data_IF_504045061664
#
_entry.id   IF_504045061664
#
_cell.length_a   1.000
_cell.length_b   1.000
_cell.length_c   1.000
_cell.angle_alpha   90.00
_cell.angle_beta   90.00
_cell.angle_gamma   90.00
#
_symmetry.space_group_name_H-M   'P 1'
#
loop_
_entity.id
_entity.type
_entity.pdbx_description
1 polymer ?
#
# COMPACT_ATOMS: atom_id res chain seq x y z
N UNK A 1 23.65 -38.84 -75.85
CA UNK A 1 22.34 -37.75 -75.80
C UNK A 1 22.34 -37.21 -74.13
N UNK A 2 22.73 -36.47 -73.81
CA UNK A 2 22.54 -35.75 -72.61
C UNK A 2 21.40 -35.19 -72.08
N UNK A 3 21.00 -35.36 -71.08
CA UNK A 3 20.60 -34.52 -70.18
C UNK A 3 20.72 -34.51 -68.52
N UNK A 4 21.71 -33.69 -68.40
CA UNK A 4 22.11 -32.94 -66.69
C UNK A 4 20.97 -32.30 -66.16
N UNK A 5 20.05 -33.44 -65.20
CA UNK A 5 18.94 -32.30 -64.38
C UNK A 5 19.95 -31.86 -63.20
N UNK A 6 19.75 -30.52 -62.84
CA UNK A 6 20.48 -29.42 -62.17
C UNK A 6 19.92 -30.05 -60.45
N UNK A 7 20.37 -30.49 -59.61
CA UNK A 7 19.99 -31.34 -57.94
C UNK A 7 20.64 -29.72 -57.70
N UNK A 8 19.58 -29.38 -56.98
CA UNK A 8 19.93 -28.11 -56.47
C UNK A 8 20.12 -28.81 -55.17
N UNK A 9 21.22 -28.80 -54.64
CA UNK A 9 22.18 -28.98 -52.97
C UNK A 9 21.01 -29.25 -52.02
N UNK A 10 20.80 -30.35 -51.23
CA UNK A 10 20.00 -30.50 -50.06
C UNK A 10 20.64 -29.56 -48.44
N UNK A 11 21.75 -29.32 -48.88
CA UNK A 11 22.30 -28.58 -47.71
C UNK A 11 22.28 -26.81 -47.69
N UNK A 12 21.21 -26.37 -49.35
CA UNK A 12 20.99 -25.07 -49.08
C UNK A 12 19.81 -25.02 -48.32
N UNK A 13 18.85 -25.99 -48.77
CA UNK A 13 17.71 -26.10 -48.14
C UNK A 13 17.58 -26.31 -46.54
N UNK A 14 18.17 -26.94 -45.90
CA UNK A 14 18.75 -27.10 -44.63
C UNK A 14 19.19 -25.95 -43.82
N UNK A 15 20.08 -25.32 -44.60
CA UNK A 15 20.20 -23.96 -44.21
C UNK A 15 19.42 -23.09 -44.21
N UNK A 16 18.41 -22.97 -45.03
CA UNK A 16 17.28 -21.90 -45.23
C UNK A 16 16.00 -22.10 -44.10
N UNK A 17 15.68 -23.00 -43.85
CA UNK A 17 15.03 -23.54 -43.07
C UNK A 17 16.54 -23.46 -41.24
N UNK A 18 16.80 -23.17 -41.16
CA UNK A 18 17.87 -23.02 -39.83
C UNK A 18 18.50 -21.67 -39.13
N UNK A 19 18.33 -20.55 -40.69
CA UNK A 19 18.49 -19.40 -40.33
C UNK A 19 16.88 -18.37 -40.46
N UNK A 20 16.57 -18.68 -41.65
CA UNK A 20 15.35 -17.99 -42.34
C UNK A 20 14.29 -18.07 -41.31
N UNK A 21 13.80 -19.52 -41.00
CA UNK A 21 12.41 -19.66 -40.10
C UNK A 21 12.83 -19.07 -38.30
N UNK A 22 13.77 -19.41 -38.27
CA UNK A 22 13.80 -18.26 -36.77
C UNK A 22 13.69 -16.98 -36.80
N UNK A 23 14.51 -16.51 -38.06
CA UNK A 23 14.76 -14.89 -37.97
C UNK A 23 13.16 -14.83 -38.68
N UNK A 24 12.47 -15.26 -39.20
CA UNK A 24 11.17 -14.55 -39.78
C UNK A 24 10.02 -14.50 -38.61
N UNK A 25 10.17 -15.69 -37.67
CA UNK A 25 9.40 -15.55 -36.00
C UNK A 25 9.80 -14.62 -35.18
N UNK A 26 11.28 -14.46 -35.02
CA UNK A 26 11.41 -13.49 -34.43
C UNK A 26 11.22 -12.00 -34.93
N UNK A 27 11.13 -11.77 -36.04
CA UNK A 27 10.51 -10.78 -36.66
C UNK A 27 9.38 -10.73 -36.35
N UNK A 28 8.79 -11.26 -36.47
CA UNK A 28 6.75 -11.36 -36.15
C UNK A 28 6.80 -10.83 -34.78
N UNK A 29 7.81 -11.71 -33.90
CA UNK A 29 7.05 -11.67 -32.42
C UNK A 29 7.69 -9.96 -32.20
N UNK A 30 8.81 -9.55 -32.43
CA UNK A 30 9.30 -8.28 -32.39
C UNK A 30 8.29 -7.09 -32.92
N UNK A 31 7.75 -7.70 -33.60
CA UNK A 31 6.54 -6.29 -34.68
C UNK A 31 5.34 -6.25 -34.37
N UNK A 32 4.66 -7.57 -33.16
CA UNK A 32 3.82 -7.67 -32.86
C UNK A 32 4.04 -6.95 -31.00
N UNK A 33 4.89 -7.23 -30.54
CA UNK A 33 5.77 -6.21 -29.83
C UNK A 33 5.71 -5.04 -29.21
N UNK A 34 6.36 -4.75 -30.60
CA UNK A 34 6.15 -3.09 -30.11
C UNK A 34 5.05 -2.29 -30.78
N UNK A 35 4.43 -3.14 -31.52
CA UNK A 35 2.79 -2.22 -32.20
C UNK A 35 2.22 -2.61 -30.46
N UNK A 36 2.33 -3.48 -30.05
CA UNK A 36 1.49 -3.64 -28.45
C UNK A 36 1.74 -3.00 -27.89
N UNK A 37 3.19 -2.47 -27.79
CA UNK A 37 3.72 -1.57 -26.52
C UNK A 37 3.85 -0.18 -26.95
N UNK A 38 3.47 -0.01 -27.87
CA UNK A 38 3.12 1.66 -29.08
C UNK A 38 1.54 1.62 -28.55
N UNK A 39 0.54 0.78 -28.91
CA UNK A 39 -1.01 1.05 -28.37
C UNK A 39 -1.04 1.35 -26.98
N UNK A 40 -0.14 0.27 -25.90
CA UNK A 40 -0.27 0.91 -24.68
C UNK A 40 0.05 1.90 -24.18
N UNK A 41 1.67 2.58 -24.63
CA UNK A 41 1.93 3.31 -24.22
C UNK A 41 1.07 4.50 -25.18
N UNK A 42 0.80 4.97 -25.90
CA UNK A 42 -0.46 5.58 -26.64
C UNK A 42 -1.47 5.63 -25.63
N UNK A 43 -1.84 4.39 -25.13
CA UNK A 43 -3.41 4.50 -24.29
C UNK A 43 -3.00 5.14 -23.24
N UNK A 44 -1.68 4.84 -22.29
CA UNK A 44 -1.06 5.40 -21.10
C UNK A 44 -0.88 6.70 -21.06
N UNK A 45 -0.34 7.29 -22.26
CA UNK A 45 -0.23 9.19 -22.36
C UNK A 45 -2.06 9.59 -22.87
N UNK A 46 -2.89 9.05 -23.68
CA UNK A 46 -4.13 9.38 -23.45
C UNK A 46 -4.87 9.44 -22.02
N UNK A 47 -4.46 8.33 -21.41
CA UNK A 47 -5.24 8.54 -20.08
C UNK A 47 -4.29 10.01 -19.34
N UNK A 48 -2.73 9.64 -19.26
CA UNK A 48 -2.60 10.91 -18.43
C UNK A 48 -2.98 12.16 -18.77
N UNK A 49 -3.03 12.64 -20.17
CA UNK A 49 -3.26 13.73 -20.48
C UNK A 49 -5.04 13.88 -20.22
N UNK A 50 -5.93 12.80 -20.39
CA UNK A 50 -7.11 13.03 -19.97
C UNK A 50 -7.31 12.95 -18.65
N UNK A 51 -6.68 12.79 -17.67
CA UNK A 51 -7.29 12.42 -16.28
C UNK A 51 -6.35 14.18 -15.46
N UNK A 52 -5.87 14.69 -16.50
CA UNK A 52 -4.79 15.48 -15.72
C UNK A 52 -4.35 14.88 -14.22
N UNK A 53 -3.81 14.22 -14.16
CA UNK A 53 -3.95 13.42 -12.85
C UNK A 53 -3.11 11.93 -12.95
N UNK A 54 -1.60 11.70 -12.37
CA UNK A 54 -1.09 10.44 -12.06
C UNK A 54 -1.54 9.83 -11.51
N UNK A 55 -3.57 9.74 -10.84
CA UNK A 55 -4.08 8.41 -10.14
C UNK A 55 -4.08 7.55 -11.09
N UNK A 56 -2.96 6.68 -11.49
CA UNK A 56 -3.61 5.50 -12.21
C UNK A 56 -3.83 4.36 -11.15
N UNK A 57 -3.97 4.63 -10.41
CA UNK A 57 -4.21 3.65 -9.29
C UNK A 57 -5.88 3.97 -8.99
N UNK A 58 -7.08 3.92 -9.26
CA UNK A 58 -8.11 4.19 -8.99
C UNK A 58 -8.18 3.38 -7.49
N UNK A 59 -7.76 3.59 -6.45
CA UNK A 59 -8.23 2.73 -4.79
C UNK A 59 -9.90 2.93 -4.51
N UNK A 60 -10.30 1.90 -5.20
CA UNK A 60 -11.50 1.80 -4.35
C UNK A 60 -11.94 1.86 -3.19
N UNK A 61 -12.07 3.36 -2.69
CA UNK A 61 -12.73 3.45 -0.99
C UNK A 61 -13.73 2.32 -0.63
N UNK A 62 -13.47 1.79 0.20
CA UNK A 62 -14.85 0.90 0.82
C UNK A 62 -15.80 2.03 1.36
N UNK A 63 -17.05 1.67 0.67
CA UNK A 63 -18.14 3.34 0.98
C UNK A 63 -18.40 2.60 2.64
N UNK A 64 -18.71 1.11 2.86
CA UNK A 64 -18.79 0.79 4.22
C UNK A 64 -17.72 0.10 5.06
N UNK A 65 -17.85 0.57 6.59
CA UNK A 65 -17.00 -0.05 7.39
C UNK A 65 -16.72 -1.52 7.40
N UNK A 66 -16.04 -1.78 7.40
CA UNK A 66 -16.26 -3.65 7.95
C UNK A 66 -16.61 -3.70 9.13
N UNK A 67 -17.51 -4.54 9.69
CA UNK A 67 -18.46 -4.49 11.00
C UNK A 67 -17.38 -5.05 12.04
N UNK A 68 -16.47 -6.06 11.74
CA UNK A 68 -15.20 -6.23 12.83
C UNK A 68 -14.71 -5.34 13.52
N UNK A 69 -14.30 -3.94 13.03
CA UNK A 69 -14.21 -2.68 13.63
C UNK A 69 -14.88 -2.20 14.52
N UNK A 70 -16.15 -2.63 14.15
CA UNK A 70 -17.23 -2.12 15.67
C UNK A 70 -17.45 -2.96 16.76
N UNK A 71 -16.42 -4.11 16.79
CA UNK A 71 -16.63 -5.14 18.07
C UNK A 71 -15.95 -4.44 19.33
N UNK A 72 -17.68 -4.44 19.90
CA UNK A 72 -16.74 -3.83 21.18
C UNK A 72 -15.82 -3.99 22.09
N UNK A 73 -16.28 -5.95 22.14
CA UNK A 73 -14.03 -6.42 22.65
C UNK A 73 -13.20 -5.94 22.45
N UNK A 74 -12.91 -5.37 21.39
CA UNK A 74 -11.86 -4.71 21.08
C UNK A 74 -11.27 -3.50 21.98
N UNK A 75 -12.14 -2.80 22.23
CA UNK A 75 -12.15 -1.56 23.15
C UNK A 75 -13.17 -0.32 22.81
N UNK A 76 -12.83 0.65 23.18
CA UNK A 76 -13.90 1.72 22.69
C UNK A 76 -12.60 2.93 21.72
N UNK A 77 -13.72 3.36 20.37
CA UNK A 77 -13.05 4.35 19.70
C UNK A 77 -13.14 5.70 20.46
N UNK A 78 -12.72 5.94 20.29
CA UNK A 78 -11.98 7.50 20.49
C UNK A 78 -11.41 8.84 19.63
N UNK A 79 -11.50 10.07 19.69
CA UNK A 79 -11.05 10.63 19.44
C UNK A 79 -10.06 12.00 19.78
N UNK A 80 -8.62 11.96 20.04
CA UNK A 80 -8.01 12.89 20.57
C UNK A 80 -8.08 14.57 18.96
N UNK A 81 -9.09 15.28 19.34
CA UNK A 81 -8.30 16.28 19.32
C UNK A 81 -7.19 17.39 19.81
N UNK A 82 -6.16 17.24 19.19
CA UNK A 82 -4.81 17.54 19.23
C UNK A 82 -4.44 19.30 18.62
N UNK A 83 -3.59 19.69 18.75
CA UNK A 83 -3.07 20.92 17.84
C UNK A 83 -3.49 21.42 16.65
N UNK A 84 -2.86 20.52 16.06
CA UNK A 84 -2.43 20.03 14.70
C UNK A 84 -3.22 19.03 14.02
N UNK A 85 -4.19 18.13 14.78
CA UNK A 85 -4.37 16.79 14.29
C UNK A 85 -6.00 16.31 15.02
N UNK A 86 -6.46 16.07 14.72
CA UNK A 86 -7.44 14.74 15.23
C UNK A 86 -6.76 13.65 14.83
N UNK A 87 -6.75 12.87 15.80
CA UNK A 87 -6.44 11.79 15.78
C UNK A 87 -7.36 10.26 16.43
N UNK A 88 -7.48 9.56 15.74
CA UNK A 88 -8.33 8.09 16.02
C UNK A 88 -7.55 7.32 16.51
N UNK A 89 -8.11 6.85 17.93
CA UNK A 89 -7.47 5.47 18.43
C UNK A 89 -8.64 4.58 19.61
N UNK A 90 -8.31 3.30 19.96
CA UNK A 90 -8.91 2.20 20.69
C UNK A 90 -8.13 2.43 21.46
N UNK A 91 -9.06 2.22 23.01
CA UNK A 91 -8.85 2.36 24.16
C UNK A 91 -9.76 1.32 25.16
N UNK A 92 -8.85 0.47 25.82
CA UNK A 92 -8.86 -1.03 26.48
C UNK A 92 -8.60 -0.62 27.97
N UNK A 93 -9.05 -0.84 29.02
CA UNK A 93 -8.56 -1.25 30.00
C UNK A 93 -9.38 0.09 31.48
N UNK A 94 -8.46 0.03 32.38
CA UNK A 94 -8.81 1.08 33.26
C UNK A 94 -7.68 2.35 32.93
N UNK A 95 -8.16 3.76 33.55
CA UNK A 95 -7.72 4.74 33.21
C UNK A 95 -6.50 4.36 34.13
N UNK A 96 -7.28 4.38 35.19
CA UNK A 96 -5.82 4.68 36.38
C UNK A 96 -5.22 3.70 36.26
N UNK A 97 -5.02 3.08 35.30
CA UNK A 97 -3.74 1.56 35.32
C UNK A 97 -2.23 2.64 34.59
N UNK A 98 -0.99 1.85 34.21
CA UNK A 98 0.01 2.64 33.78
C UNK A 98 -0.62 2.18 32.16
N UNK A 99 -0.19 2.87 31.72
CA UNK A 99 -0.30 3.31 30.10
C UNK A 99 0.49 2.56 28.82
N UNK A 100 -0.14 1.78 28.10
CA UNK A 100 0.94 1.02 26.96
C UNK A 100 -0.09 1.39 26.49
N UNK A 101 0.78 2.50 25.26
CA UNK A 101 0.56 3.00 23.73
C UNK A 101 1.25 2.24 22.78
N UNK A 102 0.29 1.99 21.88
CA UNK A 102 0.47 0.54 20.46
C UNK A 102 0.50 1.64 18.86
N UNK A 103 1.91 2.02 19.16
CA UNK A 103 2.33 2.57 17.56
C UNK A 103 1.87 1.12 16.08
N UNK A 104 1.61 1.65 15.28
CA UNK A 104 1.76 0.63 13.74
C UNK A 104 2.73 1.38 12.81
N UNK A 105 3.13 0.24 12.15
CA UNK A 105 3.82 0.81 11.17
C UNK A 105 3.16 1.13 10.02
N UNK A 106 4.05 1.39 8.56
CA UNK A 106 3.01 1.35 7.16
C UNK A 106 3.39 -0.65 6.29
N UNK A 107 1.78 -0.56 5.99
CA UNK A 107 0.76 -0.45 5.95
C UNK A 107 -0.25 -1.11 6.34
N UNK A 108 -0.07 -0.30 8.13
CA UNK A 108 -1.24 -0.55 8.70
C UNK A 108 -2.20 0.21 9.69
N UNK A 109 -2.95 -0.33 10.85
CA UNK A 109 -3.84 1.29 11.22
C UNK A 109 -4.11 0.24 12.91
N UNK A 110 -4.57 0.86 13.85
CA UNK A 110 -4.70 0.08 15.46
C UNK A 110 -5.42 -1.12 15.47
N UNK A 111 -6.36 -1.82 14.45
CA UNK A 111 -6.64 -2.87 14.15
C UNK A 111 -5.77 -4.03 14.65
N UNK A 112 -4.24 -4.01 14.09
CA UNK A 112 -3.22 -4.92 14.06
C UNK A 112 -3.28 -5.20 15.71
N UNK A 113 -3.60 -4.31 16.21
CA UNK A 113 -3.01 -4.63 18.03
C UNK A 113 -4.49 -5.01 18.83
N UNK A 114 -5.40 -5.73 18.07
CA UNK A 114 -6.54 -6.04 18.70
C UNK A 114 -6.20 -7.17 19.54
N UNK A 115 -5.63 -7.39 19.25
CA UNK A 115 -5.39 -8.75 20.18
C UNK A 115 -4.90 -8.38 21.25
N UNK A 116 -3.64 -7.57 21.26
CA UNK A 116 -2.63 -6.97 22.45
C UNK A 116 -3.80 -6.12 23.30
N UNK A 117 -4.54 -5.48 22.60
CA UNK A 117 -5.42 -4.88 23.80
C UNK A 117 -6.21 -5.36 24.77
N UNK A 118 -7.28 -6.65 24.22
CA UNK A 118 -7.80 -7.81 25.17
C UNK A 118 -7.22 -8.17 25.92
N UNK A 119 -5.68 -8.54 25.74
CA UNK A 119 -4.82 -9.19 26.62
C UNK A 119 -3.95 -8.29 27.96
N UNK A 120 -3.48 -7.62 27.75
CA UNK A 120 -2.97 -6.59 28.14
C UNK A 120 -3.89 -5.65 28.86
N UNK A 121 -5.05 -5.25 28.58
CA UNK A 121 -5.92 -4.88 29.38
C UNK A 121 -6.42 -5.04 30.33
N UNK A 122 -5.81 -6.27 31.04
CA UNK A 122 -6.59 -6.92 32.49
C UNK A 122 -5.76 -6.05 33.66
N UNK A 123 -4.46 -5.42 33.31
CA UNK A 123 -3.14 -4.89 33.60
C UNK A 123 -2.95 -3.86 33.92
N UNK A 124 -3.32 -3.52 32.60
CA UNK A 124 -2.61 -1.84 32.03
C UNK A 124 -4.37 -1.13 31.26
N UNK A 125 -3.98 0.43 30.79
CA UNK A 125 -4.71 1.00 30.42
C UNK A 125 -3.76 0.72 28.43
N UNK A 126 -4.38 0.38 28.18
CA UNK A 126 -4.00 -0.03 26.65
C UNK A 126 -4.91 1.10 25.33
N UNK A 127 -4.19 1.51 25.14
CA UNK A 127 -4.27 2.37 23.58
C UNK A 127 -3.70 2.11 22.50
N UNK A 128 -4.60 2.14 21.41
CA UNK A 128 -3.50 1.69 20.01
C UNK A 128 -4.37 3.11 19.55
N UNK A 129 -3.59 3.46 18.51
CA UNK A 129 -3.83 4.99 17.95
C UNK A 129 -3.38 5.07 16.26
N UNK A 130 -4.74 5.27 15.30
CA UNK A 130 -4.32 5.06 14.06
C UNK A 130 -3.22 6.66 13.76
N UNK A 131 -1.66 6.10 13.63
CA UNK A 131 -1.37 7.31 13.17
C UNK A 131 -1.54 8.26 12.11
N UNK A 132 -1.26 9.61 11.89
CA UNK A 132 -1.69 10.70 10.95
C UNK A 132 -1.67 10.03 9.55
N UNK A 133 -2.48 10.14 8.67
CA UNK A 133 -3.23 9.52 7.57
C UNK A 133 -3.27 8.13 7.70
N UNK A 134 -3.91 7.71 8.67
CA UNK A 134 -4.23 5.92 8.52
C UNK A 134 -5.52 5.73 9.29
N UNK A 135 -6.20 4.87 8.86
CA UNK A 135 -7.63 4.26 9.96
C UNK A 135 -8.56 5.70 9.82
N UNK A 136 -8.81 5.90 10.72
CA UNK A 136 -10.12 7.24 11.24
C UNK A 136 -9.41 8.72 11.57
N UNK A 137 -8.15 8.61 11.28
CA UNK A 137 -7.07 9.79 11.70
C UNK A 137 -7.27 10.60 10.65
N UNK A 138 -7.30 11.60 10.93
CA UNK A 138 -7.03 12.86 10.00
C UNK A 138 -6.13 12.79 8.72
N UNK A 139 -5.81 13.16 7.61
CA UNK A 139 -5.44 12.76 6.86
C UNK A 139 -4.78 13.81 6.05
N UNK A 140 -3.85 14.93 6.64
CA UNK A 140 -3.88 15.88 6.10
C UNK A 140 -3.26 16.08 4.07
N UNK A 141 -3.37 17.02 3.85
CA UNK A 141 -2.92 17.15 2.42
C UNK A 141 -1.70 17.40 1.91
N UNK A 142 -1.11 18.15 2.80
CA UNK A 142 0.35 18.30 2.46
C UNK A 142 0.87 17.33 3.05
N UNK A 143 2.17 16.93 2.32
CA UNK A 143 3.53 15.81 2.17
C UNK A 143 4.20 16.17 2.67
N UNK A 144 4.45 17.39 3.39
CA UNK A 144 5.78 17.35 4.43
C UNK A 144 4.59 17.81 5.92
N UNK A 145 3.70 17.40 5.84
CA UNK A 145 2.91 17.10 7.29
C UNK A 145 3.14 16.06 7.91
N UNK A 146 3.88 14.61 6.95
CA UNK A 146 4.36 13.40 7.26
C UNK A 146 5.48 13.46 7.50
N UNK A 147 6.32 14.24 7.59
CA UNK A 147 7.61 13.86 8.34
C UNK A 147 7.90 13.82 9.58
N UNK A 148 8.64 12.83 9.68
CA UNK A 148 9.01 12.17 11.46
C UNK A 148 8.89 13.28 12.14
N UNK A 149 8.94 14.41 12.36
CA UNK A 149 8.76 15.47 13.42
C UNK A 149 7.23 15.46 13.78
N UNK A 150 6.64 15.55 12.99
CA UNK A 150 5.38 15.75 12.96
C UNK A 150 4.78 14.62 13.46
N UNK A 151 5.41 13.46 13.37
CA UNK A 151 4.21 12.15 13.90
C UNK A 151 5.21 11.95 15.52
N UNK A 152 6.33 12.55 15.35
CA UNK A 152 6.74 12.25 16.95
C UNK A 152 5.70 13.48 17.96
N UNK A 153 5.59 14.41 17.39
CA UNK A 153 5.32 15.74 18.12
C UNK A 153 3.09 15.29 18.14
N UNK A 154 2.73 14.16 17.35
CA UNK A 154 1.43 14.01 17.79
C UNK A 154 1.77 12.86 18.83
N UNK A 155 2.35 11.82 18.88
CA UNK A 155 2.73 10.97 20.01
C UNK A 155 3.01 11.65 21.18
N UNK A 156 3.95 12.40 21.65
CA UNK A 156 4.10 13.60 22.57
C UNK A 156 2.76 14.44 22.84
N UNK A 157 1.92 14.55 22.08
CA UNK A 157 0.88 15.63 22.39
C UNK A 157 -0.17 14.71 23.36
N UNK A 158 -0.42 13.47 22.14
CA UNK A 158 -1.42 12.40 22.67
C UNK A 158 -0.93 11.48 23.91
N UNK A 159 0.20 11.64 24.22
CA UNK A 159 0.55 11.26 25.87
C UNK A 159 -0.12 12.26 27.09
N UNK A 160 0.14 13.34 26.53
CA UNK A 160 -0.38 14.38 27.40
C UNK A 160 -1.48 14.29 27.53
N UNK A 161 -2.20 14.42 26.22
CA UNK A 161 -3.78 14.70 26.35
C UNK A 161 -4.46 13.12 27.21
N UNK A 162 -3.95 12.10 26.88
CA UNK A 162 -4.18 10.74 28.19
C UNK A 162 -4.10 10.91 29.39
N UNK A 163 -3.17 12.26 29.91
CA UNK A 163 -2.93 12.54 31.06
C UNK A 163 -2.03 11.89 31.91
N UNK A 164 -1.13 11.07 30.97
CA UNK A 164 -0.09 10.46 31.19
C UNK A 164 1.11 11.27 31.59
N UNK A 165 2.02 11.13 32.21
CA UNK A 165 3.51 11.91 32.28
C UNK A 165 4.33 10.82 30.98
N UNK A 166 3.92 9.18 31.25
CA UNK A 166 4.98 8.10 30.92
C UNK A 166 4.08 7.02 30.49
N UNK A 167 4.80 6.28 29.21
CA UNK A 167 4.01 4.91 29.19
C UNK A 167 5.16 3.83 28.59
N UNK A 168 4.67 2.87 28.73
CA UNK A 168 5.57 1.87 27.76
C UNK A 168 4.97 1.67 26.36
N UNK A 169 5.91 2.22 25.42
CA UNK A 169 5.67 2.22 23.97
C UNK A 169 5.99 1.19 23.51
N UNK A 170 5.12 0.06 22.62
CA UNK A 170 5.05 -1.17 21.41
C UNK A 170 4.95 -0.24 20.18
N UNK A 171 5.82 -0.72 19.13
CA UNK A 171 5.81 -0.41 18.10
C UNK A 171 5.96 -1.33 16.83
N UNK A 172 6.12 -1.31 15.72
CA UNK A 172 6.31 -2.77 14.87
C UNK A 172 6.22 -1.65 13.66
#
# INVERSE_FOLDING_TARGET
LCKRTKHLPAKMAGLFRSLLVPFGVYSTAYLFGTLYGLVFLFSLLVKIIENRSFNVLNINQRKVRPECLDNPDFGRHMYAKLENITLHYVEKGDRDKPLILFLHGFPDFWYSWRHQLMEFSKEYWTVAVDLRGFGESEKPKQSYKYHMKYVIQDIKQLIEYLGKDKCILITH
#
